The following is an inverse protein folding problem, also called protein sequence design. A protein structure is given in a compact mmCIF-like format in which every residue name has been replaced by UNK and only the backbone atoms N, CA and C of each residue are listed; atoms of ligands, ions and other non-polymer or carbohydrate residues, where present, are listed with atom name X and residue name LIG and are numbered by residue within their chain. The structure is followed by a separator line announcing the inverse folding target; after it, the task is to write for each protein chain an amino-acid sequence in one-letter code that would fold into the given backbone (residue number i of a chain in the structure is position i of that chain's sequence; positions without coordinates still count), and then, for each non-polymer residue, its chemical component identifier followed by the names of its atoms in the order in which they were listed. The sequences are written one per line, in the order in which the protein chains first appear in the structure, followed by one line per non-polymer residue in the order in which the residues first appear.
data_IF_402384872622
#
_entry.id   IF_402384872622
#
_cell.length_a   1.000
_cell.length_b   1.000
_cell.length_c   1.000
_cell.angle_alpha   90.00
_cell.angle_beta   90.00
_cell.angle_gamma   90.00
#
_symmetry.space_group_name_H-M   'P 1'
#
loop_
_entity.id
_entity.type
_entity.pdbx_description
1 polymer ?
#
# COMPACT_ATOMS: atom_id res chain seq x y z
N UNK A 1 16.36 -9.19 -2.22
CA UNK A 1 14.56 -9.40 -1.63
C UNK A 1 14.16 -9.64 -3.15
N UNK A 2 12.38 -10.33 -3.08
CA UNK A 2 12.33 -10.37 -3.98
C UNK A 2 10.95 -9.35 -4.72
N UNK A 3 10.00 -9.18 -5.20
CA UNK A 3 8.94 -8.57 -5.49
C UNK A 3 8.16 -9.26 -6.54
N UNK A 4 6.57 -9.16 -6.48
CA UNK A 4 5.75 -10.03 -7.04
C UNK A 4 4.72 -8.82 -7.63
N UNK A 5 4.20 -9.37 -8.93
CA UNK A 5 2.97 -8.91 -9.24
C UNK A 5 2.20 -9.17 -9.02
N UNK A 6 0.97 -7.76 -8.59
CA UNK A 6 0.05 -8.53 -7.80
C UNK A 6 -1.25 -7.70 -9.44
N UNK A 7 -2.21 -8.41 -9.51
CA UNK A 7 -3.11 -7.94 -10.55
C UNK A 7 -4.65 -8.04 -9.77
N UNK A 8 -5.31 -6.49 -9.96
CA UNK A 8 -6.38 -7.00 -9.55
C UNK A 8 -7.66 -7.50 -10.41
N UNK A 9 -8.49 -7.85 -9.88
CA UNK A 9 -9.18 -9.10 -11.26
C UNK A 9 -10.74 -8.82 -11.14
N UNK A 10 -11.07 -7.61 -9.59
CA UNK A 10 -11.99 -7.28 -9.27
C UNK A 10 -12.14 -6.22 -8.39
N UNK A 11 -13.40 -5.24 -8.55
CA UNK A 11 -13.32 -3.60 -7.81
C UNK A 11 -13.09 -4.06 -6.52
N UNK A 12 -11.86 -3.31 -5.57
CA UNK A 12 -11.57 -3.06 -4.39
C UNK A 12 -12.03 -2.01 -3.42
N UNK A 13 -12.81 -2.30 -2.35
CA UNK A 13 -13.26 -0.97 -1.68
C UNK A 13 -11.95 -0.61 -0.45
N UNK A 14 -11.80 0.42 -1.03
CA UNK A 14 -10.94 1.45 -0.44
C UNK A 14 -11.03 2.71 0.29
N UNK A 15 -10.67 2.16 2.01
CA UNK A 15 -11.01 3.91 2.54
C UNK A 15 -9.90 4.44 2.24
N UNK A 16 -10.28 6.00 1.83
CA UNK A 16 -9.31 7.04 1.60
C UNK A 16 -8.81 7.74 2.84
N UNK A 17 -7.76 7.79 3.84
CA UNK A 17 -7.24 8.26 4.76
C UNK A 17 -6.48 9.49 4.42
N UNK A 18 -6.59 10.33 3.09
CA UNK A 18 -6.23 11.73 2.61
C UNK A 18 -7.14 12.66 2.95
N UNK A 19 -8.31 12.05 2.66
CA UNK A 19 -9.68 12.88 2.17
C UNK A 19 -9.71 14.16 3.39
N UNK A 20 -10.39 15.34 3.66
CA UNK A 20 -10.46 16.22 4.54
C UNK A 20 -10.92 16.13 5.65
N UNK A 21 -11.54 14.92 5.90
CA UNK A 21 -12.41 14.24 7.15
C UNK A 21 -11.01 13.76 8.45
N UNK A 22 -10.17 12.97 7.50
CA UNK A 22 -9.08 12.49 8.00
C UNK A 22 -7.98 12.92 8.29
N UNK A 23 -7.66 14.52 8.10
CA UNK A 23 -6.72 15.65 8.37
C UNK A 23 -6.61 15.80 9.37
N UNK A 24 -7.63 16.09 10.58
CA UNK A 24 -7.22 15.82 11.89
C UNK A 24 -6.78 14.60 12.68
N UNK A 25 -6.95 13.43 11.80
CA UNK A 25 -6.02 11.88 12.85
C UNK A 25 -5.39 11.86 12.38
N UNK A 26 -3.58 12.18 12.63
CA UNK A 26 -2.72 11.86 12.39
C UNK A 26 -1.68 11.45 11.59
N UNK A 27 -1.13 12.09 10.80
CA UNK A 27 -0.92 11.68 9.27
C UNK A 27 -1.27 10.01 8.84
N UNK A 28 -1.64 10.13 7.38
CA UNK A 28 -2.49 8.83 7.11
C UNK A 28 -1.66 7.62 7.15
N UNK A 29 -0.20 7.61 6.91
CA UNK A 29 0.57 6.90 7.16
C UNK A 29 0.82 6.11 9.05
N UNK A 30 0.84 7.09 10.01
CA UNK A 30 0.74 6.38 11.10
C UNK A 30 -0.31 5.13 11.44
N UNK A 31 -1.69 6.00 10.50
CA UNK A 31 -2.98 4.61 10.84
C UNK A 31 -2.35 3.53 10.14
N UNK A 32 -1.93 3.69 8.89
CA UNK A 32 -1.58 2.63 8.10
C UNK A 32 0.19 1.84 8.87
N UNK A 33 0.88 2.52 9.38
CA UNK A 33 2.39 1.85 9.06
C UNK A 33 2.93 2.84 10.42
N UNK A 34 2.54 3.30 11.16
CA UNK A 34 3.42 4.37 12.19
C UNK A 34 3.14 3.82 13.52
N UNK A 35 3.17 4.11 14.82
CA UNK A 35 3.13 3.13 16.09
C UNK A 35 2.22 2.14 17.20
N UNK A 36 2.80 1.02 16.47
CA UNK A 36 2.03 0.09 16.72
C UNK A 36 0.66 -0.21 17.30
N UNK A 37 0.94 -0.02 18.52
CA UNK A 37 -0.63 0.32 19.35
C UNK A 37 -1.34 0.91 18.37
N UNK A 38 -1.04 2.53 18.22
CA UNK A 38 -2.55 2.97 17.50
C UNK A 38 -2.56 2.74 16.21
N UNK A 39 -1.75 2.17 15.45
CA UNK A 39 -2.20 1.86 13.90
C UNK A 39 -2.75 0.24 13.90
N UNK A 40 -2.27 -0.53 15.42
CA UNK A 40 -3.31 -1.48 15.02
C UNK A 40 -4.90 -1.73 16.04
N UNK A 41 -5.23 -0.53 16.64
CA UNK A 41 -6.77 -0.01 16.98
C UNK A 41 -6.89 0.39 15.87
N UNK A 42 -6.52 0.93 14.60
CA UNK A 42 -7.40 1.56 13.68
C UNK A 42 -7.61 0.03 12.82
N UNK A 43 -6.57 -0.33 12.16
CA UNK A 43 -6.40 -1.73 11.36
C UNK A 43 -7.51 -2.59 11.93
N UNK A 44 -7.70 -2.48 13.34
CA UNK A 44 -8.59 -3.65 13.72
C UNK A 44 -10.18 -2.95 13.91
N UNK A 45 -10.27 -1.60 13.97
CA UNK A 45 -11.80 -1.18 13.55
C UNK A 45 -12.20 -1.18 11.83
N UNK A 46 -11.52 -1.28 11.34
CA UNK A 46 -11.65 -0.77 9.11
C UNK A 46 -11.76 -2.26 9.23
N UNK A 47 -10.86 -3.18 9.41
CA UNK A 47 -11.18 -4.57 9.52
C UNK A 47 -12.81 -5.13 9.75
N UNK A 48 -13.03 -4.53 11.39
CA UNK A 48 -14.61 -5.12 11.63
C UNK A 48 -15.88 -4.40 11.30
N UNK A 49 -14.93 -3.23 10.43
CA UNK A 49 -16.49 -2.29 9.96
C UNK A 49 -17.59 -3.19 8.96
N UNK A 50 -18.75 -2.46 9.11
CA UNK A 50 -19.52 -3.30 8.63
C UNK A 50 -19.56 -3.10 7.08
N UNK A 51 -18.91 -2.10 6.47
CA UNK A 51 -19.23 -2.15 5.04
C UNK A 51 -18.02 -2.81 4.45
N UNK A 52 -17.54 -3.51 5.31
CA UNK A 52 -16.53 -4.43 4.82
C UNK A 52 -15.32 -4.15 4.07
N UNK A 53 -14.27 -2.89 4.40
CA UNK A 53 -13.34 -2.45 3.29
C UNK A 53 -12.38 -3.58 2.70
N UNK A 54 -11.82 -3.41 1.58
CA UNK A 54 -10.75 -4.00 1.27
C UNK A 54 -9.25 -3.83 1.76
N UNK A 55 -9.38 -2.43 2.02
CA UNK A 55 -7.88 -2.01 2.34
C UNK A 55 -8.19 -0.45 2.54
N UNK A 56 -6.87 0.21 2.39
CA UNK A 56 -6.91 1.43 2.62
C UNK A 56 -5.95 2.20 2.03
N UNK A 57 -6.18 3.49 1.73
CA UNK A 57 -5.19 4.51 0.77
C UNK A 57 -5.15 5.83 1.32
N UNK A 58 -4.22 5.46 1.74
CA UNK A 58 -2.77 6.71 2.42
C UNK A 58 -2.01 7.23 1.34
N UNK A 59 -1.61 8.58 2.32
CA UNK A 59 -0.45 9.22 1.14
C UNK A 59 0.89 8.22 1.26
N UNK A 60 1.79 8.32 -0.10
CA UNK A 60 2.90 7.48 0.66
C UNK A 60 3.78 8.50 1.52
N UNK A 61 4.28 7.87 2.17
CA UNK A 61 5.35 8.68 3.06
C UNK A 61 6.94 8.51 2.79
N UNK A 62 6.99 8.10 1.72
CA UNK A 62 8.16 8.21 0.89
C UNK A 62 8.37 8.79 -0.47
N UNK A 63 7.20 8.91 -0.73
CA UNK A 63 7.11 9.89 -2.12
C UNK A 63 5.22 10.78 -1.66
N UNK A 64 5.42 12.34 -1.24
CA UNK A 64 4.37 12.54 -1.47
C UNK A 64 3.08 13.12 -2.84
N UNK A 65 3.85 12.48 -3.76
CA UNK A 65 2.95 12.56 -4.98
C UNK A 65 2.25 11.12 -5.33
N UNK A 66 2.47 10.35 -4.58
CA UNK A 66 1.76 8.79 -4.84
C UNK A 66 0.86 8.51 -3.54
N UNK A 67 0.01 7.56 -3.74
CA UNK A 67 -0.39 6.88 -3.16
C UNK A 67 -0.74 5.35 -2.51
N UNK A 68 -0.45 4.94 -1.18
CA UNK A 68 -0.30 3.47 -1.20
C UNK A 68 -1.64 2.75 -0.50
N UNK A 69 -1.48 1.38 -0.48
CA UNK A 69 -2.45 0.56 -0.39
C UNK A 69 -1.93 -0.23 0.50
N UNK A 70 -2.93 -0.40 1.35
CA UNK A 70 -2.80 -1.35 2.37
C UNK A 70 -4.06 -2.05 2.66
N UNK A 71 -4.06 -3.64 1.78
CA UNK A 71 -4.88 -4.71 1.58
C UNK A 71 -5.08 -5.29 2.70
N UNK A 72 -6.45 -6.01 2.94
CA UNK A 72 -6.73 -6.87 3.97
C UNK A 72 -6.72 -7.93 3.30
N UNK A 73 -6.73 -9.30 4.45
CA UNK A 73 -6.90 -10.56 3.34
C UNK A 73 -7.93 -11.24 3.18
N UNK A 74 -9.41 -10.07 3.21
CA UNK A 74 -10.50 -10.45 2.02
C UNK A 74 -10.40 -10.14 0.94
N UNK A 75 -9.49 -8.86 0.52
CA UNK A 75 -8.85 -9.19 -0.62
C UNK A 75 -8.36 -9.91 -1.71
N UNK A 76 -8.34 -10.59 -1.13
CA UNK A 76 -7.14 -12.34 -1.44
C UNK A 76 -7.83 -12.38 -2.65
N UNK A 77 -9.15 -13.00 -2.60
CA UNK A 77 -9.90 -13.49 -3.83
C UNK A 77 -10.02 -12.17 -4.99
N UNK A 78 -9.91 -10.94 -5.21
CA UNK A 78 -9.52 -10.11 -6.16
C UNK A 78 -8.24 -9.86 -6.73
N UNK A 79 -7.67 -11.15 -5.79
CA UNK A 79 -5.89 -10.46 -6.31
C UNK A 79 -5.58 -11.77 -6.63
N UNK A 80 -4.87 -11.52 -8.45
CA UNK A 80 -4.23 -12.68 -8.97
C UNK A 80 -2.95 -12.38 -8.88
N UNK A 81 -1.87 -13.27 -8.80
CA UNK A 81 -0.79 -13.33 -8.26
C UNK A 81 0.11 -13.29 -9.48
N UNK A 82 0.87 -12.57 -10.03
CA UNK A 82 1.57 -12.29 -11.18
C UNK A 82 2.92 -13.61 -11.18
N UNK A 83 3.96 -12.93 -11.74
CA UNK A 83 5.29 -13.44 -11.75
C UNK A 83 5.98 -12.73 -10.50
N UNK A 84 7.36 -13.41 -9.77
CA UNK A 84 7.95 -13.30 -8.74
C UNK A 84 9.39 -13.20 -9.22
N UNK A 85 10.05 -11.48 -9.04
CA UNK A 85 11.67 -11.69 -9.33
C UNK A 85 12.21 -11.22 -8.51
N UNK A 86 13.34 -11.85 -8.81
CA UNK A 86 14.66 -11.47 -7.51
C UNK A 86 14.70 -9.83 -7.71
N UNK A 87 14.87 -9.43 -6.74
CA UNK A 87 15.16 -7.91 -7.10
C UNK A 87 16.39 -7.78 -8.14
N UNK A 88 17.53 -8.00 -7.61
CA UNK A 88 18.78 -8.57 -8.58
C UNK A 88 19.23 -8.31 -9.43
N UNK A 89 18.17 -9.93 -10.52
CA UNK A 89 18.31 -9.99 -11.64
C UNK A 89 17.73 -9.22 -12.36
N UNK A 90 16.89 -8.46 -12.58
CA UNK A 90 16.35 -7.67 -13.47
C UNK A 90 16.84 -5.99 -13.06
N UNK A 91 17.88 -6.13 -13.55
CA UNK A 91 18.44 -5.00 -13.37
C UNK A 91 17.88 -3.45 -14.05
N UNK A 92 17.41 -4.19 -15.25
CA UNK A 92 16.81 -3.31 -16.50
C UNK A 92 15.20 -2.60 -15.41
N UNK A 93 14.17 -3.37 -14.77
CA UNK A 93 13.04 -3.29 -14.48
C UNK A 93 13.53 -2.55 -13.35
N UNK A 94 14.75 -2.67 -12.66
CA UNK A 94 14.95 -2.06 -11.36
C UNK A 94 15.34 -0.10 -11.62
N UNK A 95 16.07 -0.42 -13.34
CA UNK A 95 16.19 1.05 -13.45
C UNK A 95 14.94 2.03 -13.89
N UNK A 96 13.89 0.93 -14.26
CA UNK A 96 12.81 1.86 -14.88
C UNK A 96 11.92 2.33 -13.45
N UNK A 97 12.15 1.56 -13.03
CA UNK A 97 11.66 1.89 -11.13
C UNK A 97 12.16 3.36 -10.83
N UNK A 98 13.52 3.16 -10.62
CA UNK A 98 14.32 4.11 -10.48
C UNK A 98 14.29 5.11 -10.88
N UNK A 99 14.25 5.52 -12.33
CA UNK A 99 13.96 6.39 -13.09
C UNK A 99 12.45 6.78 -13.10
N UNK A 100 11.74 5.95 -12.75
CA UNK A 100 10.13 6.56 -12.40
C UNK A 100 10.07 7.35 -10.77
N UNK A 101 10.70 7.04 -9.96
CA UNK A 101 10.72 7.42 -8.29
C UNK A 101 12.07 8.13 -8.15
N UNK A 102 12.86 8.55 -9.05
CA UNK A 102 14.09 9.58 -9.20
C UNK A 102 15.12 8.83 -8.13
N UNK A 103 15.63 7.55 -7.69
CA UNK A 103 16.55 7.23 -6.94
C UNK A 103 17.42 6.42 -7.50
N UNK A 104 18.84 6.90 -7.53
CA UNK A 104 19.59 5.98 -8.23
C UNK A 104 20.35 4.48 -7.18
N UNK A 105 19.94 3.75 -7.69
CA UNK A 105 20.16 2.48 -7.53
C UNK A 105 22.21 2.16 -7.27
N UNK A 106 22.18 2.20 -6.18
CA UNK A 106 23.73 2.08 -5.93
C UNK A 106 23.81 1.14 -6.18
N UNK A 107 25.05 0.30 -6.60
CA UNK A 107 25.66 -0.91 -7.53
C UNK A 107 26.10 -2.12 -6.32
#
# INVERSE_FOLDING_TARGET
QRWTELRVVQPLRLVQLHSHGFARLYTSSVIASGDHRHSRVWRRALWEHPEAPDGIEYRSSHDDSTFSIALFDRAKDALEVGASHVLGVDRHRLAQLAARYGFAVEP
#
